data_IF_459015246218
#
_entry.id   IF_459015246218
#
_cell.length_a   1.000
_cell.length_b   1.000
_cell.length_c   1.000
_cell.angle_alpha   90.00
_cell.angle_beta   90.00
_cell.angle_gamma   90.00
#
_symmetry.space_group_name_H-M   'P 1'
#
loop_
_entity.id
_entity.type
_entity.pdbx_description
1 polymer ?
#
# COMPACT_ATOMS: atom_id res chain seq x y z
N UNK A 1 41.57 -4.12 -33.46
CA UNK A 1 42.56 -2.52 -32.71
C UNK A 1 41.58 -1.54 -33.52
N UNK A 2 40.12 -1.58 -33.80
CA UNK A 2 39.05 -1.55 -32.78
C UNK A 2 38.35 -0.17 -32.22
N UNK A 3 37.79 0.52 -32.90
CA UNK A 3 36.97 1.85 -32.92
C UNK A 3 35.70 1.51 -33.74
N UNK A 4 34.57 0.47 -33.49
CA UNK A 4 33.13 0.27 -33.86
C UNK A 4 32.62 0.00 -33.33
N UNK A 5 32.24 -0.24 -32.05
CA UNK A 5 31.34 -0.75 -31.24
C UNK A 5 31.18 0.44 -29.73
N UNK A 6 30.62 1.77 -29.65
CA UNK A 6 30.46 2.63 -28.99
C UNK A 6 29.07 3.23 -28.69
N UNK A 7 28.52 3.47 -29.99
CA UNK A 7 27.35 3.56 -30.44
C UNK A 7 25.62 2.97 -30.64
N UNK A 8 26.23 1.28 -30.68
CA UNK A 8 25.27 0.76 -30.29
C UNK A 8 24.53 0.15 -28.84
N UNK A 9 25.65 0.74 -27.68
CA UNK A 9 24.89 0.19 -26.20
C UNK A 9 24.52 1.85 -26.14
N UNK A 10 24.43 3.08 -26.06
CA UNK A 10 24.18 4.19 -25.69
C UNK A 10 22.70 4.64 -26.12
N UNK A 11 22.42 3.91 -27.65
CA UNK A 11 20.80 3.90 -28.21
C UNK A 11 19.90 3.14 -27.87
N UNK A 12 20.86 1.70 -27.55
CA UNK A 12 19.61 0.58 -26.81
C UNK A 12 19.69 0.88 -25.32
N UNK A 13 20.39 1.85 -24.65
CA UNK A 13 20.00 2.16 -23.12
C UNK A 13 19.04 3.15 -23.53
N UNK A 14 19.13 4.27 -24.43
CA UNK A 14 18.22 5.51 -24.15
C UNK A 14 16.71 4.54 -24.94
N UNK A 15 16.73 3.62 -25.83
CA UNK A 15 15.82 3.02 -25.96
C UNK A 15 14.97 2.19 -25.01
N UNK A 16 15.58 1.82 -24.19
CA UNK A 16 14.94 1.42 -22.56
C UNK A 16 14.47 2.28 -22.05
N UNK A 17 14.30 3.25 -21.93
CA UNK A 17 13.90 4.49 -21.17
C UNK A 17 12.59 4.88 -21.94
N UNK A 18 12.32 4.82 -22.84
CA UNK A 18 11.13 5.05 -23.56
C UNK A 18 9.69 4.28 -23.66
N UNK A 19 9.54 2.83 -23.45
CA UNK A 19 8.54 2.19 -23.56
C UNK A 19 7.96 1.85 -21.94
N UNK A 20 6.78 1.84 -21.71
CA UNK A 20 6.87 1.45 -20.13
C UNK A 20 6.43 -0.27 -20.33
N UNK A 21 7.19 -0.77 -19.40
CA UNK A 21 7.31 -2.27 -19.36
C UNK A 21 5.96 -3.30 -19.43
N UNK A 22 6.10 -4.20 -20.18
CA UNK A 22 4.66 -4.90 -20.59
C UNK A 22 4.36 -5.33 -18.70
N UNK A 23 3.02 -4.87 -18.13
CA UNK A 23 2.89 -4.87 -16.83
C UNK A 23 1.66 -6.08 -17.20
N UNK A 24 1.69 -7.05 -16.06
CA UNK A 24 0.47 -7.97 -15.78
C UNK A 24 0.31 -7.98 -14.71
N UNK A 25 -1.35 -7.39 -14.34
CA UNK A 25 -1.93 -7.91 -13.45
C UNK A 25 -2.02 -8.98 -12.77
N UNK A 26 -1.65 -9.35 -12.04
CA UNK A 26 -2.04 -10.91 -11.24
C UNK A 26 -2.93 -11.06 -10.49
N UNK A 27 -3.65 -11.57 -10.55
CA UNK A 27 -5.23 -11.93 -9.49
C UNK A 27 -5.73 -13.03 -9.67
N UNK A 28 -5.63 -13.49 -8.32
CA UNK A 28 -6.74 -14.79 -8.44
C UNK A 28 -8.21 -14.85 -7.10
N UNK A 29 -9.41 -14.80 -7.55
CA UNK A 29 -10.36 -14.73 -6.82
C UNK A 29 -10.46 -13.30 -7.08
N UNK A 30 -11.91 -13.00 -6.57
CA UNK A 30 -12.62 -11.62 -6.52
C UNK A 30 -12.28 -10.73 -6.03
N UNK A 31 -11.13 -10.46 -4.77
CA UNK A 31 -10.32 -10.00 -4.05
C UNK A 31 -8.55 -9.76 -4.37
N UNK A 32 -8.70 -9.99 -5.73
CA UNK A 32 -7.47 -9.32 -6.22
C UNK A 32 -7.81 -9.22 -7.82
N UNK A 33 -6.76 -8.89 -8.77
CA UNK A 33 -6.58 -8.35 -10.43
C UNK A 33 -7.69 -7.20 -10.58
N UNK A 34 -7.90 -7.10 -11.93
CA UNK A 34 -8.59 -5.97 -12.72
C UNK A 34 -9.67 -5.85 -12.11
N UNK A 35 -10.83 -6.30 -11.19
CA UNK A 35 -12.06 -5.59 -10.74
C UNK A 35 -11.53 -4.47 -9.70
N UNK A 36 -10.46 -5.08 -8.97
CA UNK A 36 -10.07 -4.04 -8.00
C UNK A 36 -9.73 -2.77 -8.25
N UNK A 37 -8.51 -3.15 -9.04
CA UNK A 37 -7.99 -1.70 -9.78
C UNK A 37 -9.14 -0.67 -10.53
N UNK A 38 -9.52 -1.49 -11.34
CA UNK A 38 -11.18 -0.57 -11.49
C UNK A 38 -11.96 0.58 -10.31
N UNK A 39 -11.84 -0.60 -9.06
CA UNK A 39 -12.67 0.12 -8.05
C UNK A 39 -11.37 1.35 -7.35
N UNK A 40 -9.88 1.00 -6.98
CA UNK A 40 -9.00 1.80 -6.82
C UNK A 40 -9.27 3.24 -7.60
N UNK A 41 -9.28 3.14 -9.16
CA UNK A 41 -9.47 4.24 -10.16
C UNK A 41 -10.69 5.18 -9.50
N UNK A 42 -11.72 4.19 -8.98
CA UNK A 42 -13.15 5.28 -8.94
C UNK A 42 -13.06 5.76 -7.65
N UNK A 43 -12.35 5.19 -6.27
CA UNK A 43 -12.04 5.68 -5.29
C UNK A 43 -11.03 6.90 -5.10
N UNK A 44 -9.70 6.63 -6.07
CA UNK A 44 -8.70 7.79 -5.98
C UNK A 44 -9.77 9.00 -7.45
N UNK A 45 -10.24 8.90 -7.77
CA UNK A 45 -11.19 9.56 -8.87
C UNK A 45 -12.36 10.65 -7.84
N UNK A 46 -13.24 9.56 -6.67
CA UNK A 46 -13.80 10.66 -5.53
C UNK A 46 -12.58 11.33 -5.09
N UNK A 47 -11.75 11.07 -4.35
CA UNK A 47 -11.05 11.96 -3.45
C UNK A 47 -10.09 12.95 -4.22
N UNK A 48 -9.98 12.50 -5.43
CA UNK A 48 -9.54 13.50 -6.15
C UNK A 48 -10.81 15.23 -6.42
N UNK A 49 -11.58 15.03 -6.52
CA UNK A 49 -12.82 15.67 -6.87
C UNK A 49 -12.83 16.51 -5.21
N UNK A 50 -12.81 15.51 -4.34
CA UNK A 50 -12.95 16.40 -2.80
C UNK A 50 -11.14 17.08 -2.59
N UNK A 51 -10.58 16.61 -3.23
CA UNK A 51 -9.34 17.46 -3.25
C UNK A 51 -9.14 18.71 -4.36
N UNK A 52 -10.17 18.72 -4.84
CA UNK A 52 -9.88 19.68 -6.45
C UNK A 52 -11.14 20.69 -6.09
N UNK A 53 -12.07 20.39 -5.07
CA UNK A 53 -13.26 21.50 -4.75
C UNK A 53 -12.86 22.87 -3.92
N UNK A 54 -13.29 23.38 -5.10
CA UNK A 54 -13.01 25.37 -4.55
C UNK A 54 -13.91 25.36 -3.64
N UNK A 55 -15.31 24.37 -3.04
CA UNK A 55 -15.82 25.32 -2.34
C UNK A 55 -14.90 25.27 -0.69
N UNK A 56 -15.42 26.36 -0.12
CA UNK A 56 -14.49 26.37 1.31
C UNK A 56 -15.38 25.73 2.35
N UNK A 57 -16.54 25.30 2.25
CA UNK A 57 -16.97 24.66 3.21
C UNK A 57 -17.15 22.97 2.47
N UNK A 58 -16.04 22.98 1.74
CA UNK A 58 -15.62 21.72 1.20
C UNK A 58 -17.56 20.70 0.25
N UNK A 59 -17.37 19.03 0.15
CA UNK A 59 -18.63 18.81 -0.58
C UNK A 59 -18.92 17.87 0.41
N UNK A 60 -19.95 17.30 -0.42
CA UNK A 60 -20.99 16.44 0.52
C UNK A 60 -19.71 14.97 -0.19
N UNK A 61 -19.60 14.11 0.61
CA UNK A 61 -19.06 12.68 0.37
C UNK A 61 -20.31 11.59 -0.10
N UNK A 62 -20.27 10.14 -0.91
CA UNK A 62 -21.24 9.45 -1.09
C UNK A 62 -21.55 8.50 0.49
N UNK A 63 -23.25 8.59 0.89
CA UNK A 63 -22.51 7.78 2.07
C UNK A 63 -22.49 6.21 2.03
N UNK A 64 -22.44 5.49 0.89
CA UNK A 64 -22.27 4.32 0.30
C UNK A 64 -20.86 4.15 0.57
N UNK A 65 -19.59 4.90 0.38
CA UNK A 65 -18.56 5.14 0.51
C UNK A 65 -17.41 5.48 1.65
N UNK A 66 -18.28 6.62 1.99
CA UNK A 66 -17.92 7.47 3.06
C UNK A 66 -18.88 7.43 4.50
N UNK A 67 -19.68 6.29 4.84
CA UNK A 67 -20.77 6.72 6.16
C UNK A 67 -20.13 7.43 7.00
N UNK A 68 -18.75 7.32 7.55
CA UNK A 68 -18.50 8.32 8.51
C UNK A 68 -18.01 9.62 8.29
N UNK A 69 -18.60 9.89 6.91
CA UNK A 69 -18.49 11.52 6.64
C UNK A 69 -20.03 11.98 5.73
N UNK A 70 -21.06 10.83 6.24
CA UNK A 70 -22.43 11.04 5.70
C UNK A 70 -22.92 12.40 6.40
N UNK A 71 -23.74 13.04 5.51
CA UNK A 71 -24.66 13.99 5.83
C UNK A 71 -24.28 15.53 5.93
N UNK A 72 -22.92 15.64 6.01
CA UNK A 72 -22.02 17.04 5.83
C UNK A 72 -21.31 17.24 4.90
N UNK A 73 -20.89 18.35 4.61
CA UNK A 73 -19.80 18.88 3.76
C UNK A 73 -18.47 18.84 4.94
N UNK A 74 -17.70 18.12 3.79
CA UNK A 74 -16.18 18.15 4.07
C UNK A 74 -14.74 18.50 3.55
N UNK A 75 -14.12 19.17 3.47
CA UNK A 75 -12.81 19.77 3.10
C UNK A 75 -11.95 18.92 3.26
N UNK A 76 -11.28 18.80 2.17
CA UNK A 76 -10.18 17.99 1.96
C UNK A 76 -9.25 17.61 2.85
N UNK A 77 -8.52 18.71 3.45
CA UNK A 77 -7.72 18.98 5.22
C UNK A 77 -8.36 18.14 6.26
N UNK A 78 -10.03 18.51 6.32
CA UNK A 78 -10.65 18.05 7.63
C UNK A 78 -10.75 16.74 7.30
N UNK A 79 -10.96 16.32 5.63
CA UNK A 79 -10.98 14.57 5.11
C UNK A 79 -9.68 13.83 6.02
N UNK A 80 -8.70 14.41 5.71
CA UNK A 80 -7.07 13.50 5.34
C UNK A 80 -7.32 13.96 6.90
N UNK A 81 -7.21 14.93 7.83
CA UNK A 81 -6.78 14.65 9.19
C UNK A 81 -7.77 13.66 9.85
N UNK A 82 -9.45 13.89 9.43
CA UNK A 82 -10.12 12.83 10.42
C UNK A 82 -9.91 11.55 10.06
N UNK A 83 -9.54 10.90 8.97
CA UNK A 83 -8.81 9.23 8.23
C UNK A 83 -7.57 9.41 9.17
N UNK A 84 -6.23 10.57 9.10
CA UNK A 84 -5.68 9.88 9.81
C UNK A 84 -5.70 9.59 11.66
N UNK A 85 -6.26 10.73 11.81
CA UNK A 85 -6.52 10.74 13.57
C UNK A 85 -7.21 9.68 14.48
N UNK A 86 -8.36 9.21 13.41
CA UNK A 86 -8.95 8.26 13.63
C UNK A 86 -8.50 6.54 13.03
N UNK A 87 -7.69 6.36 12.20
CA UNK A 87 -7.05 5.25 11.71
C UNK A 87 -8.00 4.76 10.49
N UNK A 88 -8.41 5.29 9.78
CA UNK A 88 -9.71 4.70 8.80
C UNK A 88 -8.18 4.10 7.69
N UNK A 89 -7.74 3.21 7.95
CA UNK A 89 -6.77 3.20 6.78
C UNK A 89 -7.68 2.24 5.23
N UNK A 90 -8.63 2.34 4.95
CA UNK A 90 -9.52 2.11 4.43
C UNK A 90 -9.07 3.15 3.12
N UNK A 91 -9.22 4.20 3.40
CA UNK A 91 -8.83 5.09 2.28
C UNK A 91 -7.04 5.55 2.48
N UNK A 92 -6.33 4.77 3.47
CA UNK A 92 -4.81 5.65 2.98
C UNK A 92 -4.34 5.04 1.83
N UNK A 93 -4.25 4.37 0.88
CA UNK A 93 -3.83 4.28 -0.63
C UNK A 93 -4.45 5.13 -1.56
N UNK A 94 -5.45 5.45 -1.37
CA UNK A 94 -6.34 6.47 -2.27
C UNK A 94 -5.46 7.89 -2.12
N UNK A 95 -5.72 8.30 -0.71
CA UNK A 95 -4.55 9.18 -0.13
C UNK A 95 -3.51 9.41 -0.34
N UNK A 96 -2.68 8.34 -0.44
CA UNK A 96 -1.36 8.94 -0.57
C UNK A 96 -1.22 8.72 -1.76
N UNK A 97 -2.06 8.17 -2.96
CA UNK A 97 -2.19 8.55 -4.70
C UNK A 97 -2.02 9.95 -4.60
N UNK A 98 -3.61 10.40 -4.26
CA UNK A 98 -3.81 12.13 -4.54
C UNK A 98 -2.72 13.06 -3.77
N UNK A 99 -2.39 12.62 -2.62
CA UNK A 99 -1.15 13.34 -1.97
C UNK A 99 -0.09 13.51 -2.73
N UNK A 100 0.49 12.36 -3.64
CA UNK A 100 1.83 12.13 -3.98
C UNK A 100 1.45 12.59 -5.30
N UNK A 101 0.38 12.69 -6.59
CA UNK A 101 0.19 12.94 -7.46
C UNK A 101 -0.40 14.26 -7.65
N UNK A 102 -1.22 15.26 -6.43
CA UNK A 102 -1.74 16.34 -6.35
C UNK A 102 -2.67 16.76 -7.40
N UNK A 103 -2.10 17.82 -8.48
CA UNK A 103 -2.99 18.14 -9.94
C UNK A 103 -2.95 16.94 -11.04
N UNK A 104 -1.85 16.39 -11.00
CA UNK A 104 -1.94 15.63 -11.56
C UNK A 104 -2.48 14.07 -11.67
N UNK A 105 -2.95 14.10 -10.41
CA UNK A 105 -3.74 12.54 -10.05
C UNK A 105 -4.56 12.03 -11.47
N UNK A 106 -5.09 12.99 -12.09
CA UNK A 106 -5.99 12.50 -12.98
C UNK A 106 -5.38 11.68 -14.24
N UNK A 107 -4.16 12.45 -14.86
CA UNK A 107 -3.07 12.39 -15.53
C UNK A 107 -2.42 11.19 -15.55
N UNK A 108 -2.03 11.08 -14.19
CA UNK A 108 -1.10 9.86 -13.74
C UNK A 108 -2.22 8.17 -13.86
N UNK A 109 -3.57 8.33 -13.11
CA UNK A 109 -4.54 7.52 -13.42
C UNK A 109 -5.04 7.11 -14.88
N UNK A 110 -5.03 7.69 -15.94
CA UNK A 110 -5.07 7.56 -17.22
C UNK A 110 -4.09 7.19 -17.60
N UNK A 111 -3.03 7.39 -17.40
CA UNK A 111 -1.60 6.81 -17.58
C UNK A 111 -1.70 5.20 -17.44
N UNK A 112 -2.25 5.31 -15.87
CA UNK A 112 -2.50 3.55 -15.53
C UNK A 112 -2.88 3.11 -16.46
N UNK A 113 -4.16 3.51 -16.29
CA UNK A 113 -5.24 2.58 -16.89
C UNK A 113 -4.87 2.69 -18.58
N UNK A 114 -4.70 3.20 -19.72
CA UNK A 114 -3.96 2.98 -20.57
C UNK A 114 -2.84 2.45 -21.03
N UNK A 115 -2.06 2.30 -19.84
CA UNK A 115 -0.77 1.73 -20.22
C UNK A 115 -0.24 0.53 -19.51
N UNK A 116 -1.41 -0.16 -18.57
CA UNK A 116 -1.38 -1.55 -17.48
C UNK A 116 -2.97 -1.58 -17.91
N UNK A 117 -4.08 -1.67 -17.35
CA UNK A 117 -4.94 -1.77 -17.45
C UNK A 117 -5.62 -2.34 -18.74
N UNK A 118 -5.95 -1.11 -19.46
CA UNK A 118 -6.31 -1.61 -21.06
C UNK A 118 -5.82 -2.76 -21.91
N UNK A 119 -4.03 -2.29 -22.13
CA UNK A 119 -3.33 -3.09 -22.59
C UNK A 119 -3.24 -4.98 -22.07
N UNK A 120 -3.12 -4.71 -21.10
CA UNK A 120 -3.98 -6.16 -20.26
C UNK A 120 -2.92 -7.64 -20.88
N UNK A 121 -1.96 -6.79 -20.44
CA UNK A 121 -0.74 -7.68 -21.15
C UNK A 121 -0.76 -9.26 -20.40
N UNK A 122 -0.81 -10.66 -21.11
CA UNK A 122 -0.70 -12.14 -20.52
C UNK A 122 0.54 -11.93 -19.36
N UNK A 123 -0.02 -12.97 -18.51
CA UNK A 123 1.35 -13.43 -17.62
C UNK A 123 2.27 -14.00 -18.33
N UNK A 124 2.55 -14.84 -19.35
CA UNK A 124 3.91 -15.27 -20.46
C UNK A 124 4.08 -14.15 -21.34
N UNK A 125 3.42 -12.53 -21.56
CA UNK A 125 4.40 -11.80 -22.00
C UNK A 125 4.79 -10.75 -21.46
N UNK A 126 4.49 -10.61 -19.86
CA UNK A 126 4.70 -9.81 -18.91
C UNK A 126 6.24 -9.39 -18.87
N UNK A 127 6.66 -8.56 -18.90
CA UNK A 127 8.17 -7.99 -18.14
C UNK A 127 8.41 -8.09 -16.34
N UNK A 128 6.92 -7.20 -16.00
CA UNK A 128 6.88 -7.20 -14.95
C UNK A 128 5.50 -7.75 -14.34
N UNK A 129 5.47 -8.55 -13.27
CA UNK A 129 3.83 -9.52 -12.78
C UNK A 129 3.84 -8.22 -11.96
N UNK A 130 2.83 -7.72 -11.37
CA UNK A 130 1.84 -6.36 -10.15
C UNK A 130 1.16 -7.80 -9.52
N UNK A 131 1.38 -8.21 -8.33
CA UNK A 131 0.67 -9.38 -7.53
C UNK A 131 0.62 -8.88 -5.94
N UNK A 132 -0.38 -9.62 -5.51
CA UNK A 132 -0.90 -9.44 -4.60
C UNK A 132 -0.51 -10.75 -3.58
N UNK A 133 0.84 -11.09 -2.11
CA UNK A 133 1.08 -12.23 -1.47
C UNK A 133 -0.06 -12.92 -1.32
N UNK A 134 -1.23 -12.80 -1.31
CA UNK A 134 -2.26 -13.89 -1.18
C UNK A 134 -2.48 -14.51 -3.18
N UNK A 135 -2.45 -13.75 -3.42
CA UNK A 135 -2.09 -14.49 -4.96
C UNK A 135 -1.11 -14.96 -5.43
N UNK A 136 -0.14 -14.56 -4.88
CA UNK A 136 1.39 -14.72 -5.39
C UNK A 136 1.73 -16.40 -4.70
N UNK A 137 0.36 -17.14 -3.65
CA UNK A 137 0.97 -18.41 -2.96
C UNK A 137 0.70 -19.81 -3.99
N UNK A 138 1.80 -20.38 -4.46
CA UNK A 138 2.54 -21.40 -4.57
C UNK A 138 2.99 -20.60 -6.09
N UNK A 139 2.75 -19.11 -6.58
CA UNK A 139 3.98 -18.96 -7.95
C UNK A 139 4.90 -18.68 -6.91
N UNK A 140 6.32 -18.52 -8.42
CA UNK A 140 7.34 -17.96 -8.02
C UNK A 140 8.32 -17.86 -9.17
N UNK A 141 8.73 -16.61 -9.00
CA UNK A 141 9.40 -16.00 -10.26
C UNK A 141 10.96 -15.68 -9.80
N UNK A 142 12.17 -15.57 -10.27
CA UNK A 142 13.55 -15.34 -10.73
C UNK A 142 13.73 -14.17 -10.01
N UNK A 143 13.48 -13.05 -10.18
CA UNK A 143 13.32 -12.03 -9.41
C UNK A 143 11.77 -11.62 -8.45
N UNK A 144 12.29 -11.40 -7.50
CA UNK A 144 10.70 -10.48 -6.53
C UNK A 144 11.28 -8.98 -5.97
N UNK A 145 10.44 -8.38 -5.90
CA UNK A 145 11.03 -7.16 -5.24
C UNK A 145 9.79 -7.11 -4.55
N UNK A 146 9.58 -6.76 -2.98
CA UNK A 146 8.27 -6.70 -2.10
C UNK A 146 8.67 -5.04 -1.99
N UNK A 147 7.27 -4.63 -1.53
CA UNK A 147 6.74 -3.00 -1.85
C UNK A 147 6.56 -3.06 0.00
N UNK A 148 7.11 -1.77 0.42
CA UNK A 148 7.52 -0.75 1.44
C UNK A 148 5.86 -0.71 2.36
N UNK A 149 4.54 -1.25 1.32
CA UNK A 149 3.37 -0.97 2.39
C UNK A 149 3.41 -2.34 2.98
N UNK A 150 4.03 -3.35 2.63
CA UNK A 150 3.36 -4.48 3.88
C UNK A 150 4.49 -4.62 4.95
N UNK A 151 4.65 -3.85 5.57
CA UNK A 151 5.34 -3.93 6.72
C UNK A 151 4.98 -2.32 7.20
N UNK A 152 3.97 -1.70 7.23
CA UNK A 152 3.31 -0.70 8.29
C UNK A 152 2.40 -1.11 9.19
N UNK A 153 2.22 -2.78 9.35
CA UNK A 153 2.02 -3.38 10.32
C UNK A 153 2.89 -3.23 11.68
N UNK A 154 4.21 -3.43 11.47
CA UNK A 154 5.13 -3.21 12.73
C UNK A 154 5.37 -1.73 13.47
N UNK A 155 4.36 -1.19 13.68
CA UNK A 155 4.39 0.23 14.41
C UNK A 155 3.99 -0.66 16.09
N UNK A 156 4.76 0.08 16.92
CA UNK A 156 5.10 -0.02 18.56
C UNK A 156 3.68 0.44 18.60
N UNK A 157 2.61 -0.74 18.77
CA UNK A 157 1.81 -0.84 19.66
C UNK A 157 2.14 -1.00 20.80
N UNK A 158 2.64 0.36 21.88
CA UNK A 158 2.61 0.04 23.16
C UNK A 158 1.60 -0.05 23.69
N UNK A 159 1.04 -1.84 24.11
CA UNK A 159 0.19 -2.10 24.92
C UNK A 159 -0.51 -1.39 25.66
N UNK A 160 -2.10 -1.50 25.91
CA UNK A 160 -2.71 -0.41 27.04
C UNK A 160 -2.23 -0.51 28.21
N UNK A 161 -1.79 0.76 28.90
CA UNK A 161 -1.46 0.62 30.33
C UNK A 161 -2.62 -0.11 30.99
N UNK A 162 -1.87 -1.16 31.56
CA UNK A 162 -2.95 -2.01 32.49
C UNK A 162 -2.57 -1.78 33.96
N UNK A 163 -3.65 -0.92 34.87
CA UNK A 163 -3.92 -1.06 36.01
C UNK A 163 -3.80 -2.37 36.43
N UNK A 164 -2.39 -2.90 37.50
CA UNK A 164 -2.71 -4.02 38.37
C UNK A 164 -3.01 -3.63 39.74
N UNK A 165 -3.88 -4.15 40.13
CA UNK A 165 -4.51 -3.83 41.38
C UNK A 165 -3.38 -4.89 42.71
N UNK A 166 -2.62 -4.56 43.64
CA UNK A 166 -1.76 -5.66 44.48
C UNK A 166 -2.28 -4.76 45.65
N UNK A 167 -1.76 -6.11 46.75
CA UNK A 167 -1.93 -5.08 48.14
C UNK A 167 -0.47 -5.42 48.58
N UNK A 168 -0.26 -4.89 49.24
CA UNK A 168 1.25 -3.62 50.01
C UNK A 168 0.77 -5.06 50.85
N UNK A 169 2.36 -4.81 52.13
CA UNK A 169 2.57 -5.62 52.92
C UNK A 169 1.55 -5.59 54.17
N UNK A 170 0.67 -4.34 54.10
CA UNK A 170 -0.01 -3.86 54.98
C UNK A 170 -1.39 -4.36 54.34
N UNK A 171 -1.49 -5.09 53.56
CA UNK A 171 -3.36 -5.05 53.06
C UNK A 171 -3.61 -4.44 52.21
N UNK A 172 -3.36 -3.21 51.92
CA UNK A 172 -4.16 -2.30 51.61
C UNK A 172 -3.85 -2.62 49.78
N UNK A 173 -4.87 -2.01 49.70
CA UNK A 173 -5.46 -1.96 47.94
C UNK A 173 -4.21 -1.15 47.49
N UNK A 174 -3.38 -1.46 46.52
CA UNK A 174 -2.83 -0.23 46.05
C UNK A 174 -2.77 -0.32 44.36
N UNK A 175 -2.72 0.76 43.14
CA UNK A 175 -2.69 0.45 41.75
C UNK A 175 -1.13 0.95 41.29
N UNK A 176 -0.74 -0.06 40.49
CA UNK A 176 0.57 0.19 39.77
C UNK A 176 -0.36 0.61 38.33
N UNK A 177 0.09 1.54 37.06
CA UNK A 177 0.62 1.34 36.04
C UNK A 177 1.21 0.26 35.92
N UNK A 178 1.61 -0.74 35.24
CA UNK A 178 2.39 -1.62 34.95
C UNK A 178 2.11 -1.55 32.97
N UNK A 179 3.17 -1.07 32.83
CA UNK A 179 3.58 -1.33 31.02
C UNK A 179 3.74 -2.61 30.89
N UNK A 180 3.64 -3.46 30.81
CA UNK A 180 3.63 -4.88 30.22
C UNK A 180 3.23 -4.84 28.65
N UNK A 181 5.05 -5.31 29.11
CA UNK A 181 5.53 -5.75 27.53
C UNK A 181 4.90 -7.00 26.60
N UNK A 182 3.59 -6.83 25.88
CA UNK A 182 3.23 -7.89 24.93
C UNK A 182 3.91 -7.39 24.05
N UNK A 183 4.40 -8.47 23.59
CA UNK A 183 4.79 -8.93 22.25
C UNK A 183 3.62 -9.03 21.63
N UNK A 184 2.88 -8.18 20.65
CA UNK A 184 1.34 -8.41 20.22
C UNK A 184 1.70 -9.37 19.11
N UNK A 185 2.48 -10.45 19.31
CA UNK A 185 3.05 -11.72 18.06
C UNK A 185 1.70 -12.40 17.28
N UNK A 186 0.91 -12.27 18.28
CA UNK A 186 -0.32 -12.92 18.04
C UNK A 186 -1.33 -12.02 16.70
N UNK A 187 -1.38 -10.80 16.77
CA UNK A 187 -1.98 -9.82 15.99
C UNK A 187 -0.73 -9.42 14.99
N UNK A 188 0.41 -10.63 14.79
CA UNK A 188 1.78 -10.40 13.97
C UNK A 188 1.84 -11.73 13.16
N UNK A 189 1.18 -13.05 13.64
CA UNK A 189 1.08 -13.99 13.11
C UNK A 189 0.64 -14.34 11.63
N UNK A 190 -0.33 -13.32 11.33
CA UNK A 190 -0.57 -13.73 9.69
C UNK A 190 0.33 -12.08 8.85
N UNK A 191 0.28 -11.46 9.40
CA UNK A 191 1.87 -10.45 8.80
C UNK A 191 2.90 -11.54 8.61
N UNK A 192 3.48 -12.02 9.41
CA UNK A 192 4.70 -12.91 9.45
C UNK A 192 5.01 -13.55 8.53
N UNK A 193 3.53 -14.75 8.01
CA UNK A 193 3.09 -15.52 7.46
C UNK A 193 2.93 -14.77 5.74
N UNK A 194 3.01 -13.90 5.72
CA UNK A 194 2.52 -12.76 4.13
C UNK A 194 4.03 -12.27 4.40
N UNK A 195 5.18 -11.97 4.89
CA UNK A 195 6.39 -11.35 4.78
C UNK A 195 6.66 -12.92 4.28
N UNK A 196 6.92 -13.85 5.01
CA UNK A 196 7.50 -15.50 4.59
C UNK A 196 7.35 -15.88 3.37
N UNK A 197 5.84 -15.61 3.22
CA UNK A 197 5.05 -15.56 1.25
C UNK A 197 5.69 -15.20 0.56
N UNK A 198 5.90 -13.97 0.94
CA UNK A 198 6.35 -12.44 -0.36
C UNK A 198 7.68 -13.28 -0.96
N UNK A 199 9.09 -13.62 0.63
CA UNK A 199 10.40 -13.99 0.84
C UNK A 199 10.55 -15.04 0.23
N UNK A 200 9.58 -15.62 0.11
CA UNK A 200 10.03 -17.26 -0.93
C UNK A 200 9.27 -17.44 -1.97
N UNK A 201 9.20 -16.71 -2.71
CA UNK A 201 8.77 -16.63 -3.90
C UNK A 201 9.50 -16.00 -5.44
N UNK A 202 10.86 -16.07 -4.41
CA UNK A 202 11.73 -15.52 -5.08
C UNK A 202 12.61 -17.21 -5.07
N UNK A 203 13.29 -16.78 -6.85
CA UNK A 203 14.25 -18.37 -7.22
C UNK A 203 15.23 -17.58 -6.84
N UNK A 204 15.86 -16.52 -7.33
CA UNK A 204 17.38 -15.59 -7.35
C UNK A 204 17.79 -14.69 -6.89
N UNK A 205 16.89 -13.35 -7.19
CA UNK A 205 16.87 -12.25 -6.57
C UNK A 205 15.55 -12.03 -6.12
N UNK A 206 16.37 -11.43 -4.65
CA UNK A 206 14.82 -10.64 -3.65
C UNK A 206 15.07 -9.82 -3.53
N UNK A 207 14.45 -8.24 -3.24
CA UNK A 207 14.60 -7.30 -3.39
C UNK A 207 14.03 -7.18 -2.24
N UNK A 208 14.52 -6.06 -0.78
CA UNK A 208 13.07 -6.14 0.40
C UNK A 208 13.43 -4.61 0.55
N UNK A 209 12.23 -4.25 0.76
CA UNK A 209 11.89 -2.95 1.47
C UNK A 209 13.11 -2.43 2.07
N UNK A 210 13.72 -1.29 2.51
CA UNK A 210 14.68 -0.71 3.55
C UNK A 210 13.85 -0.89 4.77
N UNK A 211 12.74 -0.38 4.65
CA UNK A 211 11.86 -0.77 6.62
C UNK A 211 11.84 -2.14 6.66
N UNK A 212 12.38 -2.99 5.81
CA UNK A 212 12.39 -4.88 6.62
C UNK A 212 13.85 -5.27 6.51
N UNK A 213 14.66 -4.28 6.01
CA UNK A 213 15.91 -4.48 6.43
C UNK A 213 17.05 -4.08 7.22
N UNK A 214 15.80 -3.31 8.34
CA UNK A 214 16.33 -2.65 9.69
C UNK A 214 15.97 -3.36 10.57
N UNK A 215 15.26 -4.63 10.32
CA UNK A 215 14.67 -5.52 11.09
C UNK A 215 15.38 -7.22 10.97
N UNK A 216 16.03 -6.84 9.87
CA UNK A 216 17.00 -7.75 9.94
C UNK A 216 18.63 -7.98 9.89
#
# INVERSE_FOLDING_TARGET
ADADNDGSYDEAVTKIEAEIPRVHIFGKGESSGMKKWRQVVKDVTELYNLFTCEDAEGMILTREKFPEFAGRKVTWDHFEKTVRDLEYNQYGASISVVNKFGKDTMKALDRFQDEIMDKNYKEEEAQVILTTVHAAKGMEWDNVQVLDDMLDFFVDKRGPVQVRIYRDSNGKKRKARVTTWQFAFKDFEDTINFVYVACTRAKKVLSLPGKLTAFL
#
